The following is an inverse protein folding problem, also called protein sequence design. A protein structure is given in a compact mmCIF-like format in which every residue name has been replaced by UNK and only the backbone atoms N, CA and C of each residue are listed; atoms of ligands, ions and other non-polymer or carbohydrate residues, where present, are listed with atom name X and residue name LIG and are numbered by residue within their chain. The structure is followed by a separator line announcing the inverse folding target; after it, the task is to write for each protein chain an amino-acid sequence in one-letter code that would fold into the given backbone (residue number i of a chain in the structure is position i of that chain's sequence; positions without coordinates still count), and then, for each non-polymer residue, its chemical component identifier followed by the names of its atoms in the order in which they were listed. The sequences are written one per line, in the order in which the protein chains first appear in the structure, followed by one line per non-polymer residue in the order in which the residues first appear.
data_IF_162622668480
#
_entry.id   IF_162622668480
#
_cell.length_a   1.000
_cell.length_b   1.000
_cell.length_c   1.000
_cell.angle_alpha   90.00
_cell.angle_beta   90.00
_cell.angle_gamma   90.00
#
_symmetry.space_group_name_H-M   'P 1'
#
loop_
_entity.id
_entity.type
_entity.pdbx_description
1 polymer ?
#
# COMPACT_ATOMS: atom_id res chain seq x y z
N UNK A 1 9.22 18.05 -6.00
CA UNK A 1 7.64 17.50 -6.46
C UNK A 1 8.12 15.87 -5.64
N UNK A 2 7.35 15.79 -4.72
CA UNK A 2 7.30 14.39 -3.83
C UNK A 2 6.17 13.28 -4.61
N UNK A 3 6.99 12.32 -4.93
CA UNK A 3 5.94 11.09 -5.34
C UNK A 3 5.39 10.34 -4.43
N UNK A 4 4.16 10.56 -4.51
CA UNK A 4 2.89 9.92 -3.72
C UNK A 4 2.22 9.02 -4.06
N UNK A 5 2.92 8.17 -5.26
CA UNK A 5 2.55 7.16 -5.49
C UNK A 5 2.85 5.72 -5.67
N UNK A 6 2.57 4.99 -4.45
CA UNK A 6 3.20 3.59 -4.40
C UNK A 6 2.25 2.66 -4.93
N UNK A 7 2.89 1.63 -5.04
CA UNK A 7 2.35 -0.03 -5.63
C UNK A 7 1.79 -1.01 -4.81
N UNK A 8 0.95 -2.19 -5.05
CA UNK A 8 1.07 -3.41 -4.14
C UNK A 8 0.35 -3.81 -5.22
N UNK A 9 0.82 -5.90 -4.90
CA UNK A 9 0.34 -6.72 -5.39
C UNK A 9 -1.22 -6.99 -4.35
N UNK A 10 -2.41 -7.42 -4.96
CA UNK A 10 -3.24 -8.02 -4.30
C UNK A 10 -2.73 -9.47 -3.80
N UNK A 11 -3.18 -10.18 -2.58
CA UNK A 11 -3.14 -11.31 -2.12
C UNK A 11 -4.13 -12.04 -2.92
N UNK A 12 -5.02 -11.77 -2.93
CA UNK A 12 -6.25 -12.33 -3.43
C UNK A 12 -6.00 -12.83 -4.99
N UNK A 13 -6.25 -12.01 -5.66
CA UNK A 13 -5.97 -12.09 -7.40
C UNK A 13 -4.95 -11.65 -7.94
N UNK A 14 -3.92 -11.29 -7.14
CA UNK A 14 -2.31 -10.82 -7.62
C UNK A 14 -2.04 -9.77 -8.74
N UNK A 15 -3.45 -9.05 -9.05
CA UNK A 15 -3.22 -7.85 -9.63
C UNK A 15 -1.85 -6.83 -8.71
N UNK A 16 -1.67 -6.05 -9.74
CA UNK A 16 -0.83 -4.59 -9.53
C UNK A 16 -1.78 -3.69 -9.33
N UNK A 17 -1.61 -3.31 -8.17
CA UNK A 17 -2.44 -1.55 -7.94
C UNK A 17 -1.56 -1.01 -7.60
N UNK A 18 -2.03 0.80 -8.07
CA UNK A 18 -1.31 1.84 -7.73
C UNK A 18 -2.05 2.84 -6.39
N UNK A 19 -1.58 2.69 -5.56
CA UNK A 19 -2.51 4.04 -4.15
C UNK A 19 -1.51 5.29 -4.55
N UNK A 20 -2.37 6.67 -3.89
CA UNK A 20 -2.00 7.40 -3.48
C UNK A 20 -2.08 7.45 -1.88
N UNK A 21 -0.61 8.19 -1.51
CA UNK A 21 0.19 7.78 -0.41
C UNK A 21 0.10 9.19 0.32
N UNK A 22 -0.85 9.30 0.85
CA UNK A 22 -0.54 10.96 1.95
C UNK A 22 0.75 10.75 2.42
N UNK A 23 1.58 11.42 2.67
CA UNK A 23 2.77 11.82 3.38
C UNK A 23 2.33 12.66 4.91
N UNK A 24 1.40 13.48 5.21
CA UNK A 24 1.10 14.05 6.31
C UNK A 24 0.90 12.91 7.50
N UNK A 25 0.51 11.92 7.41
CA UNK A 25 0.78 10.57 8.59
C UNK A 25 1.82 9.95 9.01
N UNK A 26 2.98 10.83 8.83
CA UNK A 26 4.15 10.33 9.18
C UNK A 26 4.88 9.00 8.49
N UNK A 27 6.23 8.67 8.97
CA UNK A 27 6.94 7.93 8.62
C UNK A 27 6.22 6.23 8.24
N UNK A 28 5.17 5.64 9.60
CA UNK A 28 4.57 4.54 9.59
C UNK A 28 3.14 4.52 9.43
N UNK A 29 2.95 4.67 8.65
CA UNK A 29 1.50 4.53 8.23
C UNK A 29 0.43 3.12 7.74
N UNK A 30 -0.56 2.84 8.18
CA UNK A 30 -1.71 1.32 7.71
C UNK A 30 -2.79 2.48 7.08
N UNK A 31 -2.96 1.40 5.82
CA UNK A 31 -3.86 1.63 5.41
C UNK A 31 -4.65 0.87 5.08
N UNK A 32 -6.23 0.54 4.44
CA UNK A 32 -6.81 -0.71 4.08
C UNK A 32 -7.25 -0.09 2.62
N UNK A 33 -7.24 -0.60 1.24
CA UNK A 33 -7.73 -0.63 -0.23
C UNK A 33 -7.74 -1.48 -0.35
N UNK A 34 -9.09 -1.57 -1.23
CA UNK A 34 -9.22 -2.65 -2.12
C UNK A 34 -9.10 -2.58 -3.35
N UNK A 35 -8.28 -3.73 -3.71
CA UNK A 35 -7.91 -3.79 -5.45
C UNK A 35 -8.91 -3.63 -6.34
N UNK A 36 -8.61 -2.77 -7.28
CA UNK A 36 -9.28 -2.34 -9.11
C UNK A 36 -9.78 -3.45 -9.42
N UNK A 37 -9.36 -4.74 -9.24
CA UNK A 37 -9.62 -5.85 -9.98
C UNK A 37 -11.04 -6.99 -9.06
N UNK A 38 -10.59 -6.99 -8.30
CA UNK A 38 -11.13 -7.96 -7.80
C UNK A 38 -11.97 -7.59 -6.34
N UNK A 39 -12.04 -6.55 -6.10
CA UNK A 39 -12.63 -5.34 -5.17
C UNK A 39 -12.65 -6.30 -3.51
N UNK A 40 -11.50 -6.88 -3.50
CA UNK A 40 -11.12 -7.50 -2.23
C UNK A 40 -10.13 -6.36 -1.38
N UNK A 41 -10.37 -6.41 0.28
CA UNK A 41 -9.47 -5.21 1.14
C UNK A 41 -8.39 -5.78 1.12
N UNK A 42 -6.92 -4.96 0.87
CA UNK A 42 -5.49 -5.67 1.37
C UNK A 42 -5.33 -4.58 2.37
N UNK A 43 -4.77 -4.83 3.39
CA UNK A 43 -4.14 -4.02 4.45
C UNK A 43 -2.79 -3.65 4.14
N UNK A 44 -2.24 -2.33 3.89
CA UNK A 44 -1.44 -1.90 3.06
C UNK A 44 -0.51 -0.94 4.54
N UNK A 45 0.83 -1.85 4.64
CA UNK A 45 1.82 -0.88 6.00
C UNK A 45 2.84 0.22 4.70
N UNK A 46 2.85 1.13 5.13
CA UNK A 46 3.90 1.87 4.34
C UNK A 46 4.65 2.50 5.05
N UNK A 47 6.34 2.76 5.44
CA UNK A 47 7.16 2.72 5.86
C UNK A 47 7.91 3.44 4.84
N UNK A 48 8.30 4.84 5.32
CA UNK A 48 8.98 5.96 4.51
C UNK A 48 10.41 5.88 4.52
N UNK A 49 10.76 5.28 4.22
CA UNK A 49 12.73 5.38 4.16
C UNK A 49 13.20 6.38 3.42
N UNK A 50 13.51 7.51 4.68
CA UNK A 50 14.02 8.61 4.53
C UNK A 50 14.86 8.77 2.60
N UNK A 51 15.02 7.90 2.10
CA UNK A 51 16.32 7.57 0.85
C UNK A 51 15.37 7.32 -0.03
N UNK A 52 13.90 6.62 -0.27
CA UNK A 52 13.73 5.92 -1.04
C UNK A 52 11.99 5.74 -1.09
N UNK A 53 11.18 6.10 -0.22
CA UNK A 53 9.58 6.21 -0.42
C UNK A 53 9.13 4.98 -0.64
N UNK A 54 9.85 4.11 -0.45
CA UNK A 54 9.22 2.30 -0.79
C UNK A 54 8.11 1.69 -0.20
N UNK A 55 7.06 1.54 -0.04
CA UNK A 55 5.76 1.11 0.78
C UNK A 55 6.25 -0.55 0.59
N UNK A 56 6.21 -1.10 1.67
CA UNK A 56 6.23 -2.53 2.11
C UNK A 56 5.08 -3.20 2.09
N UNK A 57 4.11 -3.01 1.42
CA UNK A 57 2.99 -4.14 1.71
C UNK A 57 3.21 -5.23 2.21
N UNK A 58 2.35 -5.66 2.95
CA UNK A 58 2.14 -7.04 3.86
C UNK A 58 0.59 -7.36 4.07
N UNK A 59 0.16 -7.39 3.01
CA UNK A 59 -1.60 -8.51 3.40
C UNK A 59 -1.95 -9.41 4.03
N UNK A 60 -1.87 -9.47 5.47
CA UNK A 60 -2.32 -10.70 5.60
C UNK A 60 -3.89 -11.17 6.19
N UNK A 61 -4.11 -12.91 6.15
CA UNK A 61 -5.05 -12.89 6.10
C UNK A 61 -5.35 -14.24 7.09
N UNK A 62 -5.87 -13.22 8.20
CA UNK A 62 -6.32 -13.82 10.22
C UNK A 62 -7.53 -14.83 9.22
N UNK A 63 -7.40 -16.07 10.12
CA UNK A 63 -7.97 -17.01 9.53
C UNK A 63 -9.55 -17.06 9.85
#
# INVERSE_FOLDING_TARGET
MYETQARFICVVCGAENIIDVDLSGGLDQEYVEDCDVCCAPNKIHIHFDDKYFKAEVSSDFDE
#
